data_IF_985826494913
#
_entry.id   IF_985826494913
#
_cell.length_a   1.000
_cell.length_b   1.000
_cell.length_c   1.000
_cell.angle_alpha   90.00
_cell.angle_beta   90.00
_cell.angle_gamma   90.00
#
_symmetry.space_group_name_H-M   'P 1'
#
loop_
_entity.id
_entity.type
_entity.pdbx_description
1 polymer ?
#
# COMPACT_ATOMS: atom_id res chain seq x y z
N UNK A 1 21.61 -39.97 -41.06
CA UNK A 1 22.68 -39.43 -40.32
C UNK A 1 22.56 -38.15 -40.07
N UNK A 2 21.84 -37.15 -39.12
CA UNK A 2 21.34 -36.08 -39.07
C UNK A 2 21.04 -35.76 -37.63
N UNK A 3 22.28 -35.09 -37.01
CA UNK A 3 21.85 -34.74 -35.26
C UNK A 3 21.06 -33.11 -35.48
N UNK A 4 19.50 -33.67 -34.63
CA UNK A 4 18.83 -32.44 -34.26
C UNK A 4 19.26 -32.09 -32.85
N UNK A 5 19.93 -31.08 -33.09
CA UNK A 5 20.27 -30.43 -31.72
C UNK A 5 19.07 -29.26 -30.93
N UNK A 6 18.94 -30.64 -29.88
CA UNK A 6 17.80 -29.87 -29.33
C UNK A 6 18.18 -28.25 -28.21
N UNK A 7 17.94 -27.28 -28.48
CA UNK A 7 17.99 -25.77 -28.08
C UNK A 7 17.27 -25.85 -26.58
N UNK A 8 17.91 -26.45 -25.81
CA UNK A 8 16.87 -25.78 -24.40
C UNK A 8 16.92 -24.40 -24.34
N UNK A 9 16.28 -23.64 -24.43
CA UNK A 9 16.18 -22.48 -23.66
C UNK A 9 15.88 -22.39 -22.19
N UNK A 10 16.88 -21.73 -21.77
CA UNK A 10 17.14 -21.62 -20.53
C UNK A 10 16.07 -20.10 -20.33
N UNK A 11 15.34 -20.43 -19.26
CA UNK A 11 14.07 -19.64 -18.90
C UNK A 11 14.59 -18.77 -17.59
N UNK A 12 15.61 -18.11 -17.94
CA UNK A 12 16.48 -17.20 -16.44
C UNK A 12 16.78 -16.00 -16.89
N UNK A 13 16.29 -15.39 -18.28
CA UNK A 13 16.39 -14.03 -18.19
C UNK A 13 15.01 -13.47 -18.55
N UNK A 14 14.42 -13.07 -17.55
CA UNK A 14 13.30 -12.12 -17.45
C UNK A 14 14.23 -10.94 -17.00
N UNK A 15 15.10 -10.12 -17.72
CA UNK A 15 15.40 -9.08 -17.23
C UNK A 15 13.20 -8.20 -17.06
N UNK A 16 13.60 -8.31 -15.78
CA UNK A 16 12.42 -6.66 -15.44
C UNK A 16 12.78 -5.58 -16.18
N UNK A 17 12.17 -5.29 -17.44
CA UNK A 17 12.21 -3.77 -17.90
C UNK A 17 11.95 -2.92 -16.60
N UNK A 18 12.57 -2.29 -16.01
CA UNK A 18 12.67 -1.27 -15.15
C UNK A 18 11.64 -0.12 -15.72
N UNK A 19 10.65 -0.43 -16.06
CA UNK A 19 9.55 0.68 -16.88
C UNK A 19 9.78 1.95 -15.78
N UNK A 20 9.82 3.00 -16.59
CA UNK A 20 9.87 4.43 -16.34
C UNK A 20 8.09 5.03 -15.74
N UNK A 21 8.37 5.88 -14.81
CA UNK A 21 7.02 6.19 -14.70
C UNK A 21 6.78 7.09 -15.57
N UNK A 22 5.66 7.22 -15.98
CA UNK A 22 4.74 7.55 -17.68
C UNK A 22 3.38 8.52 -16.96
N UNK A 23 2.63 9.30 -17.90
CA UNK A 23 1.77 9.89 -17.88
C UNK A 23 1.21 9.10 -18.44
N UNK A 24 -0.25 9.09 -18.63
CA UNK A 24 -1.42 8.64 -19.45
C UNK A 24 -2.04 9.89 -20.17
N UNK A 25 -2.01 9.28 -21.44
CA UNK A 25 -2.74 10.00 -22.41
C UNK A 25 -4.18 10.63 -22.08
N UNK A 26 -4.35 11.62 -21.06
CA UNK A 26 -5.63 12.00 -21.40
C UNK A 26 -6.88 12.09 -22.66
N UNK A 27 -5.99 11.88 -23.84
CA UNK A 27 -7.00 11.83 -24.89
C UNK A 27 -7.78 10.84 -25.37
N UNK A 28 -7.18 9.53 -24.89
CA UNK A 28 -7.54 8.07 -25.04
C UNK A 28 -7.69 7.25 -23.94
N UNK A 29 -7.63 8.42 -22.65
CA UNK A 29 -8.12 7.78 -21.15
C UNK A 29 -9.47 7.40 -20.87
N UNK A 30 -9.96 5.98 -20.83
CA UNK A 30 -11.34 5.93 -20.61
C UNK A 30 -12.05 6.78 -19.25
N UNK A 31 -11.41 7.04 -18.36
CA UNK A 31 -11.53 7.81 -17.09
C UNK A 31 -11.66 9.27 -17.45
N UNK A 32 -11.08 9.79 -18.89
CA UNK A 32 -11.57 11.21 -18.78
C UNK A 32 -12.34 12.45 -18.35
N UNK A 33 -13.65 11.99 -18.61
CA UNK A 33 -14.76 12.69 -17.96
C UNK A 33 -15.01 12.68 -17.28
N UNK A 34 -14.57 11.47 -15.90
CA UNK A 34 -14.63 11.52 -14.37
C UNK A 34 -13.71 12.29 -13.78
N UNK A 35 -12.04 12.12 -14.62
CA UNK A 35 -11.57 12.78 -14.32
C UNK A 35 -11.46 14.50 -13.87
N UNK A 36 -11.86 14.64 -14.96
CA UNK A 36 -11.81 16.74 -15.04
C UNK A 36 -13.14 16.71 -14.78
N UNK A 37 -14.02 16.20 -14.36
CA UNK A 37 -15.39 16.48 -12.97
C UNK A 37 -14.98 16.46 -12.02
N UNK A 38 -13.99 15.64 -11.38
CA UNK A 38 -13.95 16.20 -9.89
C UNK A 38 -12.62 16.56 -9.63
N UNK A 39 -11.66 17.09 -10.82
CA UNK A 39 -10.62 17.61 -10.31
C UNK A 39 -10.88 19.22 -10.16
N UNK A 40 -12.05 20.11 -10.44
CA UNK A 40 -11.79 21.37 -9.52
C UNK A 40 -12.96 21.41 -8.48
N UNK A 41 -12.48 19.56 -8.08
CA UNK A 41 -13.26 20.14 -6.50
C UNK A 41 -12.53 20.06 -5.58
N UNK A 42 -13.30 21.01 -4.15
CA UNK A 42 -12.02 21.42 -3.17
C UNK A 42 -11.62 20.13 -2.26
N UNK A 43 -12.07 18.89 -2.06
CA UNK A 43 -11.96 17.78 -1.72
C UNK A 43 -12.56 16.95 -2.54
N UNK A 44 -11.75 16.24 -3.38
CA UNK A 44 -11.81 15.27 -4.43
C UNK A 44 -11.14 14.05 -3.53
N UNK A 45 -11.92 14.20 -2.16
CA UNK A 45 -11.46 12.47 -1.75
C UNK A 45 -12.98 11.76 -1.10
N UNK A 46 -12.85 10.26 -1.27
CA UNK A 46 -13.92 9.81 -0.47
C UNK A 46 -12.83 8.77 0.15
N UNK A 47 -13.82 8.30 1.02
CA UNK A 47 -13.01 7.03 2.28
C UNK A 47 -14.00 6.05 2.18
N UNK A 48 -13.37 4.82 2.23
CA UNK A 48 -13.97 3.27 2.72
C UNK A 48 -13.62 3.19 3.57
N UNK A 49 -14.40 2.83 4.93
CA UNK A 49 -13.90 1.99 6.02
C UNK A 49 -14.47 0.88 6.16
N UNK A 50 -13.76 -0.51 6.06
CA UNK A 50 -14.10 -1.95 5.90
C UNK A 50 -13.86 -2.32 7.73
N UNK A 51 -14.00 -3.86 7.59
CA UNK A 51 -13.59 -4.58 8.64
C UNK A 51 -12.96 -5.58 8.01
N UNK A 52 -11.60 -6.02 8.31
CA UNK A 52 -10.95 -7.13 7.57
C UNK A 52 -10.40 -8.43 8.36
N UNK A 53 -11.12 -9.66 7.69
CA UNK A 53 -10.88 -10.76 8.79
C UNK A 53 -9.09 -11.02 8.68
N UNK A 54 -8.56 -10.74 9.63
CA UNK A 54 -6.93 -11.41 10.14
C UNK A 54 -6.66 -12.68 11.04
N UNK A 55 -7.60 -13.86 10.84
CA UNK A 55 -7.42 -14.93 11.72
C UNK A 55 -6.04 -15.85 11.10
N UNK A 56 -6.47 -15.71 10.03
CA UNK A 56 -5.54 -16.76 9.34
C UNK A 56 -4.19 -16.07 8.99
N UNK A 57 -4.07 -14.91 9.23
CA UNK A 57 -2.63 -14.16 8.90
C UNK A 57 -2.18 -14.67 10.32
N UNK A 58 -2.90 -14.13 11.29
CA UNK A 58 -2.25 -14.74 12.94
C UNK A 58 -2.10 -15.80 12.82
N UNK A 59 -2.89 -16.88 12.78
CA UNK A 59 -2.58 -18.28 12.19
C UNK A 59 -1.33 -18.85 11.73
N UNK A 60 -1.35 -17.94 10.43
CA UNK A 60 -0.06 -18.50 10.03
C UNK A 60 1.60 -17.34 10.65
N UNK A 61 1.23 -16.28 10.64
CA UNK A 61 2.42 -16.18 11.71
C UNK A 61 2.71 -16.12 12.79
N UNK A 62 1.99 -17.28 13.32
CA UNK A 62 2.24 -17.58 15.02
C UNK A 62 3.60 -19.43 14.50
N UNK A 63 3.71 -19.69 13.68
CA UNK A 63 4.13 -20.62 12.98
C UNK A 63 5.47 -20.39 12.48
N UNK A 64 5.94 -18.57 12.35
CA UNK A 64 7.37 -18.23 11.55
C UNK A 64 7.71 -17.56 12.84
N UNK A 65 9.09 -17.75 13.19
CA UNK A 65 9.83 -17.17 13.77
C UNK A 65 10.21 -16.07 13.14
N UNK A 66 10.34 -15.10 14.15
CA UNK A 66 10.63 -13.32 14.18
C UNK A 66 9.51 -12.47 13.28
N UNK A 67 8.10 -13.25 13.23
CA UNK A 67 6.75 -12.72 12.81
C UNK A 67 7.21 -10.96 13.18
N UNK A 68 6.46 -10.04 12.41
CA UNK A 68 5.36 -9.32 12.95
C UNK A 68 4.88 -9.14 11.91
N UNK A 69 3.54 -8.73 12.29
CA UNK A 69 2.04 -8.74 12.09
C UNK A 69 1.91 -7.23 12.02
N UNK A 70 2.72 -6.49 11.85
CA UNK A 70 2.53 -4.84 12.01
C UNK A 70 3.06 -5.10 10.28
N UNK A 71 4.40 -4.91 10.25
CA UNK A 71 4.96 -5.02 9.36
C UNK A 71 4.13 -6.15 7.69
N UNK A 72 3.88 -7.04 8.63
CA UNK A 72 3.29 -8.04 7.76
C UNK A 72 2.01 -7.70 6.88
N UNK A 73 0.89 -6.85 7.53
CA UNK A 73 -0.18 -6.23 7.14
C UNK A 73 0.12 -5.47 5.83
N UNK A 74 0.84 -4.21 6.30
CA UNK A 74 1.73 -3.38 5.38
C UNK A 74 2.18 -3.59 4.54
N UNK A 75 2.86 -4.62 4.45
CA UNK A 75 3.10 -6.15 2.99
C UNK A 75 2.50 -6.00 2.25
N UNK A 76 0.97 -6.96 2.26
CA UNK A 76 0.32 -7.12 1.93
C UNK A 76 -0.79 -6.00 1.48
N UNK A 77 -0.94 -5.05 1.87
CA UNK A 77 -1.53 -3.81 1.61
C UNK A 77 -0.81 -3.09 0.65
N UNK A 78 0.75 -2.88 0.60
CA UNK A 78 1.64 -2.66 -0.80
C UNK A 78 1.51 -3.38 -1.90
N UNK A 79 1.42 -4.83 -1.25
CA UNK A 79 1.37 -5.55 -2.29
C UNK A 79 -0.24 -5.75 -3.30
N UNK A 80 -0.95 -5.26 -2.39
CA UNK A 80 -2.22 -5.17 -3.23
C UNK A 80 -2.07 -3.89 -4.27
N UNK A 81 -1.79 -2.77 -3.83
CA UNK A 81 -1.41 -1.58 -4.10
C UNK A 81 -0.99 -1.43 -5.64
N UNK A 82 0.25 -2.55 -5.59
CA UNK A 82 1.10 -2.75 -6.50
C UNK A 82 0.34 -3.43 -7.58
N UNK A 83 -0.50 -4.23 -7.48
CA UNK A 83 -0.86 -5.01 -8.26
C UNK A 83 -2.64 -4.09 -8.44
N UNK A 84 -2.82 -3.26 -8.54
CA UNK A 84 -4.32 -3.13 -8.56
C UNK A 84 -3.73 -1.18 -9.17
N UNK A 85 -3.06 -0.81 -10.58
CA UNK A 85 -2.80 0.10 -10.98
C UNK A 85 -3.28 1.54 -10.82
N UNK A 86 -4.62 1.74 -10.73
CA UNK A 86 -5.05 3.22 -9.93
C UNK A 86 -4.35 3.43 -8.55
N UNK A 87 -4.13 2.63 -8.19
CA UNK A 87 -3.33 3.35 -6.90
C UNK A 87 -1.93 3.75 -6.49
N UNK A 88 -1.32 3.61 -8.22
CA UNK A 88 0.00 3.92 -8.67
C UNK A 88 -0.06 5.45 -9.56
N UNK A 89 -1.63 5.57 -9.58
CA UNK A 89 -1.75 7.07 -10.12
C UNK A 89 -1.29 7.97 -9.19
N UNK A 90 -0.71 9.38 -9.31
CA UNK A 90 -0.81 10.43 -8.68
C UNK A 90 -0.76 11.67 -9.92
N UNK A 91 -1.40 12.60 -9.23
CA UNK A 91 -2.22 13.97 -9.83
C UNK A 91 -1.01 14.41 -9.57
N UNK A 92 -0.33 15.29 -11.27
CA UNK A 92 0.67 16.27 -11.32
C UNK A 92 0.43 17.27 -12.49
N UNK A 93 0.20 18.43 -11.98
CA UNK A 93 -0.21 19.52 -12.67
C UNK A 93 -1.37 19.28 -14.05
N UNK A 94 -2.44 18.63 -13.04
CA UNK A 94 -3.32 18.47 -13.99
C UNK A 94 -3.27 16.96 -15.14
N UNK A 95 -2.27 16.59 -14.50
CA UNK A 95 -2.07 15.32 -15.58
C UNK A 95 -1.66 14.15 -14.17
N UNK A 96 -1.93 13.08 -15.19
CA UNK A 96 -1.71 11.65 -14.40
C UNK A 96 -0.77 10.84 -14.58
N UNK A 97 0.18 10.91 -13.59
CA UNK A 97 1.32 10.07 -13.63
C UNK A 97 1.13 8.59 -12.84
N UNK A 98 1.77 7.87 -13.64
CA UNK A 98 1.74 5.73 -13.38
C UNK A 98 3.19 5.76 -12.85
N UNK A 99 3.17 5.31 -11.58
CA UNK A 99 4.46 5.18 -11.02
C UNK A 99 4.48 3.45 -11.14
N UNK A 100 5.40 3.17 -11.59
CA UNK A 100 5.74 1.61 -11.59
C UNK A 100 5.78 1.14 -10.24
N UNK A 101 6.24 1.70 -9.37
CA UNK A 101 6.08 1.07 -7.94
C UNK A 101 5.92 2.01 -6.98
N UNK A 102 5.34 1.58 -5.57
CA UNK A 102 4.76 2.18 -4.61
C UNK A 102 5.40 1.92 -3.34
N UNK A 103 5.67 2.57 -3.02
CA UNK A 103 6.36 2.03 -1.36
C UNK A 103 5.32 2.44 -0.14
N UNK A 104 6.37 2.54 0.97
CA UNK A 104 5.24 2.36 2.26
C UNK A 104 6.12 3.77 2.63
N UNK A 105 4.99 4.07 3.62
CA UNK A 105 5.41 5.39 4.68
C UNK A 105 3.98 4.99 6.10
N UNK A 106 4.96 5.12 7.24
CA UNK A 106 3.60 5.31 8.22
C UNK A 106 4.29 5.64 9.19
N UNK A 107 3.09 5.85 10.60
CA UNK A 107 3.61 6.36 12.01
C UNK A 107 4.34 5.41 12.90
N UNK A 108 5.53 5.69 13.54
CA UNK A 108 6.13 5.42 14.54
C UNK A 108 6.02 5.84 15.77
N UNK A 109 5.42 5.60 16.82
CA UNK A 109 5.27 6.14 18.21
C UNK A 109 6.80 6.27 18.63
N UNK A 110 6.68 7.21 19.18
CA UNK A 110 8.15 7.37 19.95
C UNK A 110 7.93 7.14 21.85
N UNK A 111 9.12 7.16 22.63
CA UNK A 111 8.74 6.53 23.97
C UNK A 111 8.09 7.73 24.87
N UNK A 112 8.09 9.08 24.04
CA UNK A 112 7.85 10.60 24.11
C UNK A 112 6.21 10.49 24.16
N UNK A 113 5.87 9.74 23.69
CA UNK A 113 4.36 10.05 23.32
C UNK A 113 4.27 11.21 22.02
N UNK A 114 5.11 11.23 21.58
CA UNK A 114 5.18 11.72 19.86
C UNK A 114 5.29 10.71 18.91
N UNK A 115 5.29 11.13 17.67
CA UNK A 115 5.92 10.19 16.74
C UNK A 115 6.21 10.85 15.90
N UNK A 116 6.94 9.89 15.01
CA UNK A 116 7.46 10.20 13.37
C UNK A 116 7.32 9.50 12.63
N UNK A 117 7.97 9.64 11.24
CA UNK A 117 7.71 8.51 10.05
C UNK A 117 8.96 7.77 9.79
N UNK A 118 8.14 6.59 9.69
CA UNK A 118 9.00 5.32 8.62
C UNK A 118 8.34 5.33 7.82
N UNK A 119 9.66 5.33 7.04
CA UNK A 119 9.95 4.84 5.02
C UNK A 119 9.91 3.36 5.29
N UNK A 120 9.80 2.93 4.19
CA UNK A 120 10.20 0.90 3.70
C UNK A 120 9.78 0.90 2.04
N UNK A 121 10.52 0.37 1.41
CA UNK A 121 10.32 0.46 0.16
C UNK A 121 9.81 -1.26 -0.10
N UNK A 122 9.11 -1.33 -0.87
CA UNK A 122 8.39 -2.01 -1.53
C UNK A 122 8.95 -3.44 -1.89
N UNK A 123 9.03 -5.02 -1.96
CA UNK A 123 9.74 -5.73 -2.85
C UNK A 123 8.80 -6.62 -2.65
N UNK A 124 8.74 -7.46 -4.09
CA UNK A 124 7.75 -8.70 -4.09
C UNK A 124 7.78 -9.97 -3.23
N UNK A 125 9.32 -10.28 -3.01
CA UNK A 125 9.26 -11.25 -2.09
C UNK A 125 9.01 -10.40 -0.58
N UNK A 126 8.28 -11.38 0.11
CA UNK A 126 8.17 -11.05 1.35
C UNK A 126 9.33 -10.95 2.38
N UNK A 127 9.97 -12.04 2.36
CA UNK A 127 11.20 -12.25 3.17
C UNK A 127 12.73 -10.87 3.06
N UNK A 128 12.47 -10.40 1.76
CA UNK A 128 13.30 -9.08 1.22
C UNK A 128 12.43 -7.88 2.16
N UNK A 129 11.12 -7.92 1.74
CA UNK A 129 10.85 -6.63 2.27
C UNK A 129 10.53 -6.66 3.89
N UNK A 130 10.55 -7.67 4.50
CA UNK A 130 10.98 -7.78 5.86
C UNK A 130 12.25 -7.51 6.39
N UNK A 131 13.07 -7.60 5.97
CA UNK A 131 14.61 -7.48 5.95
C UNK A 131 14.52 -5.85 5.72
N UNK A 132 14.00 -4.98 4.55
CA UNK A 132 14.36 -4.13 4.79
C UNK A 132 13.79 -3.13 5.28
N UNK A 133 12.44 -3.15 5.65
CA UNK A 133 11.40 -2.49 6.57
C UNK A 133 11.46 -2.88 8.09
N UNK A 134 12.12 -3.88 8.39
CA UNK A 134 13.12 -3.88 9.70
C UNK A 134 13.88 -3.13 10.31
N UNK A 135 14.83 -3.28 9.09
CA UNK A 135 16.23 -2.46 9.30
C UNK A 135 15.44 -0.99 9.25
N UNK A 136 14.81 -0.21 8.36
CA UNK A 136 13.87 1.15 8.66
C UNK A 136 13.13 1.79 9.90
N UNK A 137 12.41 0.28 9.89
CA UNK A 137 12.27 0.62 11.82
C UNK A 137 13.21 0.98 12.81
N UNK A 138 13.92 -0.37 12.82
CA UNK A 138 15.54 -0.07 13.69
C UNK A 138 16.15 0.90 13.78
N UNK A 139 16.63 1.52 12.92
CA UNK A 139 17.30 2.98 12.26
C UNK A 139 16.92 4.47 12.50
N UNK A 140 15.17 4.10 12.72
CA UNK A 140 14.31 5.23 12.71
C UNK A 140 14.39 5.31 14.35
N UNK A 141 13.60 3.70 15.16
CA UNK A 141 13.83 4.20 16.57
C UNK A 141 14.95 4.55 17.13
N UNK A 142 16.52 3.84 16.50
CA UNK A 142 17.75 4.36 17.23
C UNK A 142 17.87 5.76 16.75
N UNK A 143 17.59 6.78 15.77
CA UNK A 143 18.08 7.83 15.37
C UNK A 143 17.39 8.67 16.56
N UNK A 144 17.41 10.54 15.78
CA UNK A 144 17.48 11.73 16.93
C UNK A 144 15.53 11.92 17.06
N UNK A 145 14.46 11.15 16.91
CA UNK A 145 13.06 11.16 16.82
C UNK A 145 12.59 12.38 15.86
N UNK A 146 13.83 12.53 15.07
CA UNK A 146 13.35 14.35 14.00
C UNK A 146 11.75 13.80 13.18
N UNK A 147 11.03 14.57 13.12
CA UNK A 147 9.78 14.52 12.11
C UNK A 147 10.28 14.70 11.01
N UNK A 148 10.91 13.99 9.61
CA UNK A 148 11.50 14.29 8.69
C UNK A 148 10.22 14.04 7.54
N UNK A 149 8.94 14.97 7.72
CA UNK A 149 8.17 13.99 6.45
C UNK A 149 8.33 14.20 4.65
N UNK A 150 8.78 13.46 3.78
CA UNK A 150 9.02 13.08 2.71
C UNK A 150 8.20 13.99 2.03
N UNK A 151 7.56 15.14 1.77
CA UNK A 151 6.78 15.66 0.53
C UNK A 151 6.60 15.35 -0.62
N UNK A 152 7.93 15.30 -1.48
CA UNK A 152 8.04 15.36 -3.16
C UNK A 152 8.18 13.88 -3.06
N UNK A 153 7.71 12.93 -2.26
CA UNK A 153 7.80 11.62 -2.71
C UNK A 153 6.55 11.17 -2.57
N UNK A 154 5.97 10.95 -4.00
CA UNK A 154 5.05 10.85 -3.86
C UNK A 154 4.47 9.13 -4.52
N UNK A 155 5.50 8.46 -4.52
CA UNK A 155 5.79 7.20 -4.90
C UNK A 155 5.41 6.42 -3.42
N UNK A 156 4.32 6.61 -2.88
CA UNK A 156 4.55 5.95 -1.53
C UNK A 156 3.01 6.21 -1.70
N UNK A 157 2.76 5.31 -0.36
CA UNK A 157 1.00 4.86 -0.12
C UNK A 157 1.57 5.55 1.49
N UNK A 158 0.66 6.57 2.36
CA UNK A 158 1.09 7.02 3.62
C UNK A 158 0.16 5.60 4.21
N UNK A 159 0.48 5.26 5.91
CA UNK A 159 -0.10 4.06 6.47
C UNK A 159 -0.27 5.13 7.61
N UNK A 160 -1.71 4.44 8.68
CA UNK A 160 -1.35 4.73 10.24
C UNK A 160 -2.25 3.97 10.97
N UNK A 161 -1.78 3.39 11.69
CA UNK A 161 -2.18 2.62 12.48
C UNK A 161 -2.32 3.06 14.17
N UNK A 162 -3.91 2.74 14.21
CA UNK A 162 -4.19 3.10 15.33
C UNK A 162 -4.71 1.88 16.59
N UNK A 163 -3.79 1.72 16.83
CA UNK A 163 -3.90 0.23 18.11
C UNK A 163 -4.65 0.11 19.13
N UNK A 164 -5.20 1.27 19.18
CA UNK A 164 -5.98 1.86 20.63
C UNK A 164 -7.55 1.74 19.97
N UNK A 165 -7.56 1.72 18.77
CA UNK A 165 -8.83 2.32 18.64
C UNK A 165 -9.59 1.40 17.43
N UNK A 166 -11.01 1.10 17.46
CA UNK A 166 -11.77 -0.15 16.86
C UNK A 166 -12.56 0.66 16.21
N UNK A 167 -12.07 1.53 15.03
CA UNK A 167 -12.69 2.54 14.73
C UNK A 167 -13.82 1.89 13.61
N UNK A 168 -14.92 2.90 13.27
CA UNK A 168 -16.16 2.40 12.38
C UNK A 168 -15.87 4.15 11.20
N UNK A 169 -15.25 4.75 11.58
CA UNK A 169 -14.92 5.74 10.51
C UNK A 169 -13.59 6.31 10.56
N UNK A 170 -13.02 7.09 9.73
CA UNK A 170 -11.74 7.60 9.54
C UNK A 170 -11.73 8.54 8.61
N UNK A 171 -10.80 10.00 8.87
CA UNK A 171 -10.35 10.36 7.65
C UNK A 171 -9.15 11.53 8.08
N UNK A 172 -8.53 11.59 7.11
CA UNK A 172 -7.24 11.97 7.15
C UNK A 172 -6.86 13.51 7.72
N UNK A 173 -6.13 13.93 7.75
CA UNK A 173 -5.90 15.52 7.12
C UNK A 173 -4.98 15.64 6.02
N UNK A 174 -5.58 16.94 5.50
CA UNK A 174 -5.12 16.68 4.41
C UNK A 174 -4.72 18.60 4.06
N UNK A 175 -3.84 19.12 3.07
CA UNK A 175 -3.64 20.46 2.53
C UNK A 175 -4.43 20.64 2.06
N UNK A 176 -4.69 21.83 2.07
CA UNK A 176 -5.65 22.65 1.00
C UNK A 176 -4.50 23.50 -0.07
N UNK A 177 -5.54 23.53 -0.94
CA UNK A 177 -4.60 24.10 -2.22
C UNK A 177 -2.99 23.21 -2.88
N UNK A 178 -2.69 21.97 -2.11
CA UNK A 178 -1.97 21.70 -3.19
C UNK A 178 -2.62 20.14 -3.38
N UNK A 179 -1.99 19.49 -4.88
CA UNK A 179 -2.27 17.89 -5.41
C UNK A 179 -1.83 16.80 -4.36
N UNK A 180 -2.37 16.86 -3.44
CA UNK A 180 -1.96 15.42 -2.29
C UNK A 180 -3.57 14.53 -3.11
N UNK A 181 -2.63 13.60 -4.25
CA UNK A 181 -3.50 12.01 -4.54
C UNK A 181 -2.62 11.28 -3.45
N UNK A 182 -2.20 10.78 -3.27
CA UNK A 182 -1.41 10.11 -2.60
C UNK A 182 -2.86 8.75 -1.54
N UNK A 183 -2.64 8.25 -1.82
CA UNK A 183 -3.50 7.13 -1.41
C UNK A 183 -3.24 6.84 0.25
N UNK A 184 -4.04 6.87 1.06
CA UNK A 184 -3.86 6.37 2.85
C UNK A 184 -4.72 5.93 3.32
N UNK A 185 -4.13 4.58 3.93
CA UNK A 185 -4.38 3.97 4.36
C UNK A 185 -4.50 3.56 6.35
N UNK A 186 -5.50 3.16 6.46
CA UNK A 186 -5.64 3.06 8.03
C UNK A 186 -5.44 2.06 8.93
N UNK A 187 -5.08 1.55 9.75
CA UNK A 187 -5.56 0.14 10.44
C UNK A 187 -5.73 0.36 11.63
N UNK A 188 -6.70 -0.30 12.17
CA UNK A 188 -7.54 -0.31 13.55
C UNK A 188 -6.86 -1.18 14.71
N UNK A 189 -7.54 -0.86 15.82
CA UNK A 189 -7.23 -1.89 16.62
C UNK A 189 -7.84 -3.26 16.40
N UNK A 190 -7.14 -4.19 16.82
CA UNK A 190 -7.92 -5.53 16.62
C UNK A 190 -9.01 -6.25 17.34
N UNK A 191 -9.94 -6.47 17.00
CA UNK A 191 -11.20 -7.43 18.15
C UNK A 191 -11.64 -8.39 17.94
N UNK A 192 -11.97 -8.92 18.96
CA UNK A 192 -12.02 -10.42 18.97
C UNK A 192 -14.11 -10.81 18.48
N UNK A 193 -13.93 -11.04 17.55
CA UNK A 193 -15.29 -11.36 17.47
C UNK A 193 -15.87 -13.14 17.01
N UNK A 194 -16.35 -13.10 18.02
CA UNK A 194 -16.46 -15.08 17.99
C UNK A 194 -14.83 -15.83 18.02
N UNK A 195 -14.90 -16.78 16.64
CA UNK A 195 -13.76 -16.96 16.51
C UNK A 195 -12.83 -16.78 15.86
N UNK A 196 -13.04 -15.11 15.11
CA UNK A 196 -12.89 -14.71 14.13
C UNK A 196 -11.77 -13.35 14.69
N UNK A 197 -10.71 -12.79 14.42
CA UNK A 197 -9.91 -10.99 14.83
C UNK A 197 -10.16 -11.12 13.41
N UNK A 198 -10.95 -9.38 13.80
CA UNK A 198 -11.09 -8.46 12.67
C UNK A 198 -10.25 -7.17 12.89
N UNK A 199 -9.47 -6.48 12.41
CA UNK A 199 -9.27 -5.21 12.33
C UNK A 199 -9.96 -4.43 11.62
N UNK A 200 -10.30 -3.41 11.75
CA UNK A 200 -10.81 -2.09 11.35
C UNK A 200 -9.97 -1.60 10.28
N UNK A 201 -10.21 -1.37 9.16
CA UNK A 201 -9.59 -1.04 7.78
C UNK A 201 -10.35 0.38 7.58
N UNK A 202 -9.10 1.13 6.69
CA UNK A 202 -9.74 2.46 5.96
C UNK A 202 -8.64 2.93 4.78
N UNK A 203 -9.54 3.00 3.97
CA UNK A 203 -8.94 3.28 2.09
C UNK A 203 -9.34 4.83 1.79
N UNK A 204 -8.53 6.16 1.72
CA UNK A 204 -8.95 7.06 1.53
C UNK A 204 -8.14 7.22 0.20
N UNK A 205 -8.85 7.69 -0.72
CA UNK A 205 -8.55 7.87 -2.41
C UNK A 205 -8.84 9.63 -3.02
N UNK A 206 -7.98 9.64 -3.96
CA UNK A 206 -8.58 10.50 -4.77
C UNK A 206 -9.92 10.53 -5.74
N UNK A 207 -10.66 11.24 -6.09
CA UNK A 207 -11.66 10.49 -6.60
C UNK A 207 -11.63 10.92 -8.41
N UNK A 208 -10.35 11.61 -8.56
CA UNK A 208 -10.40 11.96 -9.78
C UNK A 208 -9.96 10.90 -10.39
N UNK A 209 -9.08 9.70 -9.45
CA UNK A 209 -8.32 8.65 -9.83
C UNK A 209 -8.82 7.64 -10.02
N UNK A 210 -9.43 7.75 -8.49
CA UNK A 210 -10.04 6.27 -9.11
C UNK A 210 -11.67 6.46 -8.25
N UNK A 211 -12.00 5.49 -8.43
CA UNK A 211 -13.77 5.07 -7.76
C UNK A 211 -13.85 3.66 -6.74
N UNK A 212 -14.94 3.48 -6.58
CA UNK A 212 -15.44 2.30 -5.81
C UNK A 212 -14.95 0.90 -6.03
N UNK A 213 -15.45 1.33 -7.54
CA UNK A 213 -14.75 -0.34 -8.38
C UNK A 213 -13.14 -0.39 -7.86
N UNK A 214 -12.57 -0.13 -7.82
CA UNK A 214 -10.68 0.21 -8.00
C UNK A 214 -10.23 0.11 -6.64
N UNK A 215 -11.17 0.34 -5.62
CA UNK A 215 -11.36 0.38 -3.95
C UNK A 215 -11.55 -0.84 -3.59
N UNK A 216 -12.58 -1.60 -4.09
CA UNK A 216 -13.45 -3.14 -4.11
C UNK A 216 -12.63 -4.04 -4.58
N UNK A 217 -11.81 -3.79 -5.51
CA UNK A 217 -11.09 -4.65 -6.46
C UNK A 217 -9.32 -4.54 -5.49
N UNK A 218 -9.01 -3.41 -4.61
CA UNK A 218 -7.95 -3.67 -3.84
C UNK A 218 -8.33 -4.57 -1.87
N UNK A 219 -9.63 -3.82 -2.03
CA UNK A 219 -10.39 -4.78 -0.81
C UNK A 219 -10.40 -6.06 -1.15
N UNK A 220 -10.60 -6.61 -2.58
CA UNK A 220 -11.13 -8.19 -2.35
C UNK A 220 -9.61 -8.87 -2.24
N UNK A 221 -8.40 -8.14 -3.24
CA UNK A 221 -7.59 -8.51 -3.05
C UNK A 221 -6.70 -8.81 -1.68
N UNK A 222 -7.16 -7.59 -1.01
CA UNK A 222 -6.79 -8.15 0.52
C UNK A 222 -6.99 -9.07 1.05
N UNK A 223 -7.92 -9.23 1.16
CA UNK A 223 -9.15 -10.35 1.94
C UNK A 223 -8.55 -11.61 1.19
N UNK A 224 -8.78 -11.65 0.33
CA UNK A 224 -7.81 -13.30 -0.53
C UNK A 224 -6.53 -12.97 0.08
N UNK A 225 -5.49 -12.34 -0.18
CA UNK A 225 -4.62 -12.55 0.83
C UNK A 225 -4.25 -12.31 2.27
N UNK A 226 -5.52 -12.00 2.68
CA UNK A 226 -5.52 -12.60 4.54
C UNK A 226 -6.16 -13.96 4.65
N UNK A 227 -7.32 -14.14 3.85
CA UNK A 227 -7.33 -15.82 3.83
C UNK A 227 -6.64 -17.18 3.59
N UNK A 228 -5.73 -16.71 2.77
CA UNK A 228 -4.76 -17.74 2.23
C UNK A 228 -3.40 -17.29 2.74
N UNK A 229 -2.84 -16.46 3.43
CA UNK A 229 -1.27 -16.22 3.77
C UNK A 229 -0.19 -16.74 2.90
N UNK A 230 -0.17 -17.81 3.62
CA UNK A 230 0.73 -18.77 3.48
C UNK A 230 1.18 -18.95 1.48
N UNK A 231 0.36 -18.46 0.52
CA UNK A 231 0.87 -18.62 -0.59
C UNK A 231 1.01 -16.88 -1.30
N UNK A 232 1.81 -16.14 0.05
CA UNK A 232 2.03 -14.38 -0.18
C UNK A 232 3.23 -14.13 0.72
N UNK A 233 3.63 -15.16 1.57
CA UNK A 233 4.41 -14.93 2.49
C UNK A 233 5.76 -15.96 2.68
N UNK A 234 6.62 -16.03 1.32
CA UNK A 234 7.67 -16.83 1.19
C UNK A 234 8.88 -16.95 2.40
#
# INVERSE_FOLDING_TARGET
>A
MGNGLLLLLNHADRVQSLAMPHYIDLATWPRRAVFEFYLPFDKPYFNVCTRLDITNLLSALRKRERANVWLTYHYLALRAANEIEPFRYRLRQGQVLVHDVINGGTTLILPNETFTLVYFDYAESYSKFMEGATRAVEETRNGDGAFRPRHEDDARIHCTTLPWIAFTSFSHARRWGREDSVPKLSFGKFTQENERTIMPFSVEVHHSLMDGLHVGRYLARMEEMLAQPEAFLD
#
